data_IF_234268595796
#
_entry.id   IF_234268595796
#
_cell.length_a   1.000
_cell.length_b   1.000
_cell.length_c   1.000
_cell.angle_alpha   90.00
_cell.angle_beta   90.00
_cell.angle_gamma   90.00
#
_symmetry.space_group_name_H-M   'P 1'
#
loop_
_entity.id
_entity.type
_entity.pdbx_description
1 polymer ?
#
# COMPACT_ATOMS: atom_id res chain seq x y z
N UNK A 1 -9.49 -12.91 -8.27
CA UNK A 1 -9.06 -12.92 -6.81
C UNK A 1 -7.36 -12.08 -7.31
N UNK A 2 -6.83 -12.71 -8.09
CA UNK A 2 -4.88 -12.51 -8.23
C UNK A 2 -5.02 -10.58 -8.52
N UNK A 3 -5.32 -10.17 -9.24
CA UNK A 3 -5.95 -8.56 -9.38
C UNK A 3 -5.98 -8.15 -8.95
N UNK A 4 -6.89 -8.25 -7.50
CA UNK A 4 -7.50 -7.47 -6.38
C UNK A 4 -6.03 -7.62 -5.80
N UNK A 5 -5.63 -8.45 -5.21
CA UNK A 5 -4.46 -8.53 -4.24
C UNK A 5 -3.03 -8.13 -4.96
N UNK A 6 -3.21 -7.84 -5.91
CA UNK A 6 -1.74 -7.15 -6.93
C UNK A 6 -2.55 -5.35 -6.23
N UNK A 7 -3.52 -5.47 -6.54
CA UNK A 7 -4.06 -3.80 -5.82
C UNK A 7 -3.64 -3.17 -4.24
N UNK A 8 -3.56 -4.22 -3.98
CA UNK A 8 -3.21 -3.93 -2.38
C UNK A 8 -1.92 -4.48 -2.08
N UNK A 9 -1.02 -5.55 -2.54
CA UNK A 9 0.00 -6.07 -2.31
C UNK A 9 1.13 -5.50 -3.01
N UNK A 10 1.01 -4.43 -4.02
CA UNK A 10 2.25 -3.87 -4.71
C UNK A 10 2.53 -2.59 -4.07
N UNK A 11 1.18 -2.02 -3.49
CA UNK A 11 1.38 -0.38 -2.82
C UNK A 11 2.15 -0.50 -1.74
N UNK A 12 2.13 -1.81 -0.56
CA UNK A 12 2.79 -2.01 0.85
C UNK A 12 3.65 -2.30 0.38
N UNK A 13 4.23 -3.19 -0.59
CA UNK A 13 5.34 -3.20 -1.13
C UNK A 13 6.50 -2.05 -1.54
N UNK A 14 5.64 -1.23 -2.29
CA UNK A 14 6.26 -0.02 -2.74
C UNK A 14 6.77 0.96 -1.57
N UNK A 15 5.49 0.95 -0.82
CA UNK A 15 5.79 1.78 0.50
C UNK A 15 6.80 1.34 1.28
N UNK A 16 7.03 0.34 1.64
CA UNK A 16 7.50 -0.86 2.72
C UNK A 16 9.14 -0.65 2.04
N UNK A 17 9.31 -0.48 0.72
CA UNK A 17 10.40 -0.16 0.27
C UNK A 17 10.91 1.41 0.65
N UNK A 18 10.16 1.97 0.53
CA UNK A 18 10.47 3.40 0.82
C UNK A 18 10.92 3.81 2.51
N UNK A 19 10.25 2.97 3.14
CA UNK A 19 10.49 3.21 4.57
C UNK A 19 11.44 2.11 5.43
N UNK A 20 11.60 1.39 4.64
CA UNK A 20 12.90 0.24 5.23
C UNK A 20 14.34 1.23 5.34
N UNK A 21 14.29 2.06 4.34
CA UNK A 21 15.67 3.16 4.04
C UNK A 21 15.70 3.91 5.55
N UNK A 22 14.63 3.94 6.12
CA UNK A 22 15.00 4.95 7.38
C UNK A 22 15.08 4.07 8.61
N UNK A 23 14.87 2.80 8.68
CA UNK A 23 15.02 1.88 10.00
C UNK A 23 16.43 2.08 10.60
N UNK A 24 17.39 2.57 9.75
CA UNK A 24 18.97 2.26 10.09
C UNK A 24 18.86 2.95 11.69
N UNK A 25 19.45 2.92 12.55
CA UNK A 25 19.69 3.86 13.92
C UNK A 25 18.46 4.27 14.89
N UNK A 26 16.79 3.63 14.26
CA UNK A 26 15.16 4.06 14.64
C UNK A 26 15.27 2.84 15.97
N UNK A 27 14.70 3.29 16.81
CA UNK A 27 13.94 2.24 18.19
C UNK A 27 12.77 1.78 17.41
N UNK A 28 12.92 0.73 18.44
CA UNK A 28 11.79 -0.35 17.63
C UNK A 28 10.60 -0.26 17.72
N UNK A 29 9.74 1.04 18.59
CA UNK A 29 8.31 1.37 18.48
C UNK A 29 8.15 1.76 17.59
N UNK A 30 9.78 3.32 16.98
CA UNK A 30 9.43 3.73 15.54
C UNK A 30 9.01 3.00 14.45
N UNK A 31 9.99 1.62 14.37
CA UNK A 31 10.32 0.40 13.36
C UNK A 31 8.61 0.31 13.08
N UNK A 32 7.75 -0.18 14.37
CA UNK A 32 6.51 -0.79 14.44
C UNK A 32 5.54 0.32 13.53
N UNK A 33 5.46 1.24 14.40
CA UNK A 33 4.91 2.52 13.79
C UNK A 33 5.10 2.96 12.34
N UNK A 34 6.04 2.57 12.02
CA UNK A 34 6.09 3.28 10.41
C UNK A 34 6.03 1.68 9.94
N UNK A 35 6.13 0.41 10.73
CA UNK A 35 5.34 -0.51 9.65
C UNK A 35 3.68 -0.27 9.29
N UNK A 36 3.19 -0.40 10.45
CA UNK A 36 1.87 -0.56 10.64
C UNK A 36 1.48 0.79 9.47
N UNK A 37 2.24 2.34 9.74
CA UNK A 37 1.76 3.32 8.58
C UNK A 37 1.32 3.50 7.14
N UNK A 38 2.72 2.06 7.08
CA UNK A 38 3.48 1.63 5.55
C UNK A 38 1.88 0.78 4.98
N UNK A 39 1.81 -0.14 5.79
CA UNK A 39 0.83 -0.67 5.69
C UNK A 39 -0.45 -0.46 5.29
N UNK A 40 -0.89 0.79 6.01
CA UNK A 40 -2.15 1.26 6.01
C UNK A 40 -2.33 2.06 4.66
N UNK A 41 -1.40 2.64 4.48
CA UNK A 41 -1.14 3.63 3.38
C UNK A 41 -1.42 2.46 2.01
N UNK A 42 -0.35 1.92 1.69
CA UNK A 42 -0.58 1.06 0.69
C UNK A 42 -1.67 0.04 0.36
N UNK A 43 -2.65 0.52 1.73
CA UNK A 43 -4.20 -0.69 1.69
C UNK A 43 -4.75 0.66 1.19
N UNK A 44 -5.01 1.75 1.69
CA UNK A 44 -5.40 2.81 1.11
C UNK A 44 -5.25 3.38 -0.51
N UNK A 45 -4.05 3.47 -0.57
CA UNK A 45 -3.70 3.54 -2.05
C UNK A 45 -4.61 2.08 -3.26
N UNK A 46 -4.20 1.07 -3.13
CA UNK A 46 -4.48 -0.06 -3.19
C UNK A 46 -6.00 -0.32 -3.34
N UNK A 47 -6.80 0.43 -2.26
CA UNK A 47 -8.59 0.74 -2.25
C UNK A 47 -8.70 1.70 -3.23
N UNK A 48 -8.41 2.68 -3.35
CA UNK A 48 -8.36 4.14 -4.45
C UNK A 48 -8.45 3.29 -5.53
N UNK A 49 -7.25 2.79 -5.92
CA UNK A 49 -6.59 2.25 -7.53
C UNK A 49 -7.72 0.98 -7.63
N UNK A 50 -8.20 0.16 -6.84
CA UNK A 50 -9.39 -1.05 -7.05
C UNK A 50 -10.25 -0.28 -7.49
N UNK A 51 -11.28 0.93 -6.42
CA UNK A 51 -12.74 1.93 -6.86
C UNK A 51 -11.99 2.32 -8.15
N UNK A 52 -11.00 3.36 -8.80
CA UNK A 52 -10.74 3.63 -9.85
C UNK A 52 -11.07 2.71 -11.01
N UNK A 53 -10.35 1.79 -10.39
CA UNK A 53 -10.67 0.48 -11.77
C UNK A 53 -12.05 0.58 -12.15
N UNK A 54 -13.07 0.16 -11.13
CA UNK A 54 -14.46 0.01 -11.04
C UNK A 54 -14.90 0.94 -11.62
N UNK A 55 -14.75 2.01 -11.70
CA UNK A 55 -15.31 3.25 -12.10
C UNK A 55 -15.22 3.19 -13.65
N UNK A 56 -13.50 2.73 -13.85
CA UNK A 56 -13.37 2.95 -15.23
C UNK A 56 -13.96 1.81 -16.24
N UNK A 57 -14.54 0.49 -15.50
CA UNK A 57 -14.91 -0.39 -16.26
C UNK A 57 -16.56 -0.33 -16.27
N UNK A 58 -17.10 0.36 -15.50
CA UNK A 58 -18.78 1.09 -15.50
C UNK A 58 -18.67 2.63 -16.79
N UNK A 59 -17.79 3.02 -16.83
CA UNK A 59 -17.58 4.37 -18.05
C UNK A 59 -17.31 3.13 -19.13
N UNK A 60 -16.48 2.48 -19.47
CA UNK A 60 -16.07 1.91 -20.60
C UNK A 60 -16.72 1.28 -21.13
N UNK A 61 -18.31 0.92 -20.44
CA UNK A 61 -19.49 0.13 -21.06
C UNK A 61 -20.96 1.00 -21.47
#
# INVERSE_FOLDING_TARGET
>A
MKKVASYYLLPIGFFWLLSASQFYGQDMQTILMTTVGTILMGLLVGFVVHLAMIIKKNLSK
#
